data_IF_698118960321
#
_entry.id   IF_698118960321
#
_cell.length_a   1.000
_cell.length_b   1.000
_cell.length_c   1.000
_cell.angle_alpha   90.00
_cell.angle_beta   90.00
_cell.angle_gamma   90.00
#
_symmetry.space_group_name_H-M   'P 1'
#
loop_
_entity.id
_entity.type
_entity.pdbx_description
1 polymer ?
#
# COMPACT_ATOMS: atom_id res chain seq x y z
N UNK A 1 29.19 60.86 -37.82
CA UNK A 1 27.51 59.91 -37.57
C UNK A 1 27.18 58.85 -37.75
N UNK A 2 27.48 57.34 -37.18
CA UNK A 2 27.29 56.01 -37.08
C UNK A 2 27.69 55.48 -35.89
N UNK A 3 27.10 55.37 -35.02
CA UNK A 3 27.63 54.15 -33.94
C UNK A 3 27.24 52.55 -34.67
N UNK A 4 27.94 51.26 -34.46
CA UNK A 4 27.71 50.03 -35.18
C UNK A 4 27.43 49.65 -33.64
N UNK A 5 25.74 49.81 -33.54
CA UNK A 5 25.25 48.61 -32.20
C UNK A 5 25.57 46.95 -32.46
N UNK A 6 26.56 46.63 -31.77
CA UNK A 6 26.81 45.06 -32.07
C UNK A 6 25.91 44.55 -30.69
N UNK A 7 24.63 43.39 -31.40
CA UNK A 7 23.67 42.73 -30.45
C UNK A 7 23.94 41.92 -30.15
N UNK A 8 24.23 41.36 -28.84
CA UNK A 8 24.73 39.88 -28.51
C UNK A 8 23.45 39.23 -28.21
N UNK A 9 22.89 38.44 -29.37
CA UNK A 9 21.60 37.37 -29.04
C UNK A 9 22.45 36.41 -27.82
N UNK A 10 22.12 36.96 -26.76
CA UNK A 10 22.04 35.59 -25.77
C UNK A 10 21.13 34.83 -25.63
N UNK A 11 21.31 33.92 -25.99
CA UNK A 11 20.18 32.60 -26.08
C UNK A 11 20.65 32.04 -24.74
N UNK A 12 19.12 32.23 -24.31
CA UNK A 12 18.80 31.42 -23.08
C UNK A 12 18.40 30.39 -23.50
N UNK A 13 18.90 29.44 -22.77
CA UNK A 13 18.61 28.06 -23.72
C UNK A 13 18.19 27.34 -21.74
N UNK A 14 16.61 27.01 -21.97
CA UNK A 14 15.45 27.22 -21.43
C UNK A 14 15.94 25.64 -21.39
N UNK A 15 16.67 25.21 -20.48
CA UNK A 15 16.65 24.11 -19.86
C UNK A 15 15.14 23.60 -19.42
N UNK A 16 14.92 22.42 -20.39
CA UNK A 16 13.25 22.30 -19.93
C UNK A 16 13.58 21.37 -18.49
N UNK A 17 13.19 21.24 -17.42
CA UNK A 17 13.06 20.93 -16.27
C UNK A 17 12.12 19.82 -16.72
N UNK A 18 12.06 18.35 -17.18
CA UNK A 18 11.07 17.51 -17.18
C UNK A 18 10.84 17.42 -15.61
N UNK A 19 9.95 18.15 -14.68
CA UNK A 19 9.04 17.30 -13.78
C UNK A 19 8.47 15.63 -14.00
N UNK A 20 9.20 14.72 -13.87
CA UNK A 20 8.77 13.60 -13.14
C UNK A 20 8.10 13.88 -11.99
N UNK A 21 6.50 13.92 -12.68
CA UNK A 21 5.22 13.61 -11.25
C UNK A 21 5.95 12.18 -11.11
N UNK A 22 6.52 12.10 -9.94
CA UNK A 22 6.62 10.53 -9.15
C UNK A 22 5.02 10.56 -8.31
N UNK A 23 4.46 9.18 -9.45
CA UNK A 23 3.10 8.95 -8.55
C UNK A 23 3.17 9.00 -7.21
N UNK A 24 1.96 9.06 -6.04
CA UNK A 24 2.27 8.94 -4.82
C UNK A 24 1.22 8.46 -4.15
N UNK A 25 1.59 7.45 -3.13
CA UNK A 25 0.37 6.68 -2.65
C UNK A 25 0.18 5.59 -1.80
N UNK A 26 -0.03 5.58 -0.98
CA UNK A 26 0.34 4.57 0.72
C UNK A 26 -1.48 3.75 0.94
N UNK A 27 -0.56 2.54 1.55
CA UNK A 27 -2.03 1.83 2.15
C UNK A 27 -2.67 2.12 3.20
N UNK A 28 -3.53 2.47 3.22
CA UNK A 28 -4.39 3.33 4.52
C UNK A 28 -4.64 2.22 5.48
N UNK A 29 -5.16 1.42 4.68
CA UNK A 29 -5.91 0.11 5.36
C UNK A 29 -6.00 -1.02 4.72
N UNK A 30 -5.38 -2.21 4.86
CA UNK A 30 -4.70 -2.12 6.29
C UNK A 30 -3.29 -1.47 6.56
N UNK A 31 -2.75 -0.90 7.72
CA UNK A 31 -1.65 0.16 7.88
C UNK A 31 -0.26 -0.16 6.77
N UNK A 32 0.33 -0.26 5.92
CA UNK A 32 1.58 -0.52 5.80
C UNK A 32 2.57 0.37 6.36
N UNK A 33 3.81 -0.63 6.50
CA UNK A 33 4.82 -0.60 7.56
C UNK A 33 5.70 1.00 7.18
N UNK A 34 5.19 1.27 6.35
CA UNK A 34 5.97 3.10 6.21
C UNK A 34 5.09 3.73 6.79
N UNK A 35 3.65 3.55 6.32
CA UNK A 35 2.37 4.20 7.36
C UNK A 35 1.99 4.37 8.71
N UNK A 36 2.45 3.15 9.44
CA UNK A 36 1.67 2.43 10.33
C UNK A 36 2.38 3.59 11.43
N UNK A 37 3.86 3.90 11.57
CA UNK A 37 4.16 4.92 12.82
C UNK A 37 3.56 6.02 12.71
N UNK A 38 2.50 6.68 12.11
CA UNK A 38 2.19 7.40 11.85
C UNK A 38 0.60 7.64 13.00
N UNK A 39 0.22 6.37 13.14
CA UNK A 39 -1.27 6.40 13.52
C UNK A 39 -0.96 6.28 15.49
N UNK A 40 -1.33 6.83 15.84
CA UNK A 40 -1.17 6.92 17.48
C UNK A 40 -0.96 5.24 18.67
N UNK A 41 -1.94 4.86 18.05
CA UNK A 41 -1.62 3.21 18.51
C UNK A 41 0.43 2.93 18.67
N UNK A 42 0.48 3.07 17.18
CA UNK A 42 1.97 2.42 17.07
C UNK A 42 2.94 3.32 17.34
N UNK A 43 2.71 4.73 18.30
CA UNK A 43 3.37 5.57 18.73
C UNK A 43 4.98 4.57 19.61
N UNK A 44 6.32 4.71 19.01
CA UNK A 44 6.97 4.12 20.31
C UNK A 44 8.08 2.67 19.46
N UNK A 45 6.65 2.18 18.87
CA UNK A 45 7.14 1.03 18.61
C UNK A 45 7.53 0.53 16.86
N UNK A 46 7.03 1.96 15.68
CA UNK A 46 7.37 1.91 14.86
C UNK A 46 7.72 3.43 14.35
N UNK A 47 8.80 4.25 13.73
CA UNK A 47 9.39 5.55 13.27
C UNK A 47 8.17 5.79 12.43
N UNK A 48 7.82 7.38 12.57
CA UNK A 48 7.18 7.94 11.13
C UNK A 48 8.29 7.91 10.01
N UNK A 49 7.77 7.16 9.11
CA UNK A 49 8.39 7.32 7.76
C UNK A 49 7.38 8.41 7.10
N UNK A 50 8.70 9.60 6.44
CA UNK A 50 8.05 10.60 6.09
C UNK A 50 7.73 10.98 4.88
N UNK A 51 8.02 9.87 3.98
CA UNK A 51 8.18 9.67 2.83
C UNK A 51 6.96 8.41 2.11
N UNK A 52 6.21 7.83 3.09
CA UNK A 52 5.37 6.27 3.09
C UNK A 52 4.62 6.29 1.82
N UNK A 53 4.14 7.66 1.61
CA UNK A 53 3.70 7.80 0.17
C UNK A 53 4.27 7.67 -1.11
N UNK A 54 6.02 7.30 -1.15
CA UNK A 54 6.94 7.49 -2.05
C UNK A 54 7.38 6.31 -2.32
N UNK A 55 6.72 4.99 -2.34
CA UNK A 55 7.85 3.85 -2.29
C UNK A 55 7.73 3.01 -3.68
N UNK A 56 8.56 4.37 -4.58
CA UNK A 56 8.46 3.68 -5.97
C UNK A 56 9.88 2.58 -6.09
N UNK A 57 10.07 1.97 -5.43
CA UNK A 57 11.47 0.98 -5.64
C UNK A 57 12.68 1.60 -6.38
N UNK A 58 12.35 2.97 -6.43
CA UNK A 58 13.78 4.02 -7.01
C UNK A 58 13.69 4.19 -8.07
N UNK A 59 11.94 4.44 -8.55
CA UNK A 59 11.54 4.71 -9.79
C UNK A 59 11.59 4.37 -10.90
N UNK A 60 11.15 4.64 -12.19
CA UNK A 60 11.21 3.95 -13.10
C UNK A 60 12.78 3.74 -13.87
N UNK A 61 14.03 4.26 -12.90
CA UNK A 61 15.28 3.60 -13.53
C UNK A 61 15.29 2.80 -12.92
N UNK A 62 14.79 2.41 -11.54
CA UNK A 62 15.14 1.30 -10.68
C UNK A 62 14.66 0.29 -11.35
N UNK A 63 13.39 0.50 -11.65
CA UNK A 63 12.43 -0.89 -12.12
C UNK A 63 12.46 -1.46 -13.47
N UNK A 64 13.14 -0.45 -14.66
CA UNK A 64 13.72 -0.45 -15.76
C UNK A 64 13.88 -1.62 -16.05
N UNK A 65 14.66 -2.72 -15.49
CA UNK A 65 15.73 -3.97 -15.23
C UNK A 65 14.63 -5.41 -14.68
N UNK A 66 13.57 -4.84 -14.09
CA UNK A 66 12.46 -5.90 -13.47
C UNK A 66 13.00 -6.00 -12.68
N UNK A 67 13.84 -5.20 -11.62
CA UNK A 67 14.20 -5.28 -10.60
C UNK A 67 13.39 -4.58 -9.34
N UNK A 68 12.98 -4.89 -8.37
CA UNK A 68 12.71 -4.09 -7.28
C UNK A 68 12.64 -4.77 -5.83
N UNK A 69 12.71 -3.93 -4.70
CA UNK A 69 12.39 -4.56 -3.55
C UNK A 69 11.19 -4.98 -3.42
N UNK A 70 10.87 -5.84 -1.98
CA UNK A 70 9.41 -7.24 -2.03
C UNK A 70 8.20 -5.91 -1.53
N UNK A 71 9.16 -4.59 -1.34
CA UNK A 71 8.08 -3.61 -0.03
C UNK A 71 7.97 -2.37 -0.81
N UNK A 72 8.76 -2.08 -2.18
CA UNK A 72 8.94 -1.18 -2.34
C UNK A 72 10.42 -0.22 -2.04
N UNK A 73 11.09 -0.66 -1.44
CA UNK A 73 12.60 -0.29 -1.40
C UNK A 73 13.17 -0.26 -2.35
N UNK A 74 14.33 0.26 -3.04
CA UNK A 74 15.04 -0.04 -4.11
C UNK A 74 15.36 -1.00 -4.33
N UNK A 75 16.24 -1.79 -5.46
CA UNK A 75 16.67 -3.13 -5.27
C UNK A 75 18.30 -2.83 -4.63
N UNK A 76 18.75 -2.23 -5.38
CA UNK A 76 20.11 -2.07 -4.84
C UNK A 76 20.12 -1.08 -3.68
N UNK A 77 19.40 -1.11 -2.42
CA UNK A 77 19.49 -0.49 -1.67
C UNK A 77 18.91 -0.88 0.29
N UNK A 78 19.39 0.00 1.15
CA UNK A 78 18.42 -1.05 2.44
C UNK A 78 16.87 -1.28 1.75
N UNK A 79 16.63 -2.29 2.19
CA UNK A 79 15.30 -2.89 2.52
C UNK A 79 14.37 -2.59 3.97
N UNK A 80 14.14 -1.27 4.31
CA UNK A 80 13.65 -0.66 5.06
C UNK A 80 12.39 -1.23 5.73
N UNK A 81 11.69 -1.65 4.90
CA UNK A 81 10.31 -1.66 4.29
C UNK A 81 9.73 -3.53 4.46
N UNK A 82 10.79 -4.33 4.62
CA UNK A 82 10.89 -5.66 3.96
C UNK A 82 11.37 -6.64 5.72
N UNK A 83 10.28 -7.08 5.94
CA UNK A 83 10.38 -7.20 8.06
C UNK A 83 11.65 -6.49 8.52
N UNK A 84 12.22 -7.31 9.01
CA UNK A 84 13.21 -6.58 10.31
C UNK A 84 13.84 -5.61 10.04
N UNK A 85 13.79 -4.81 8.51
CA UNK A 85 14.18 -3.47 8.51
C UNK A 85 13.38 -2.09 9.39
N UNK A 86 14.26 -0.58 9.27
CA UNK A 86 12.97 0.34 9.80
C UNK A 86 11.73 0.04 10.13
N UNK A 87 11.21 -0.35 9.12
CA UNK A 87 9.52 -0.25 9.43
C UNK A 87 9.19 -1.53 9.37
N UNK A 88 9.22 -2.62 8.80
CA UNK A 88 8.51 -3.89 9.48
C UNK A 88 8.91 -5.04 10.49
N UNK A 89 8.58 -4.05 11.85
CA UNK A 89 9.12 -4.31 13.06
C UNK A 89 7.98 -5.83 13.51
N UNK A 90 7.82 -6.68 12.65
CA UNK A 90 7.10 -8.12 13.43
C UNK A 90 8.35 -8.64 14.39
N UNK A 91 9.39 -8.76 13.74
CA UNK A 91 10.56 -9.73 14.57
C UNK A 91 10.75 -8.75 15.88
N UNK A 92 10.35 -7.72 16.17
CA UNK A 92 11.00 -6.85 17.55
C UNK A 92 9.59 -7.42 18.05
N UNK A 93 8.16 -7.08 17.77
CA UNK A 93 6.83 -6.39 18.34
C UNK A 93 5.97 -7.28 18.58
N UNK A 94 6.25 -8.06 17.31
CA UNK A 94 4.54 -9.19 16.92
C UNK A 94 3.58 -8.10 16.64
N UNK A 95 2.82 -8.96 17.45
CA UNK A 95 1.40 -8.99 17.46
C UNK A 95 0.98 -7.65 17.54
N UNK A 96 1.61 -6.78 18.31
CA UNK A 96 1.90 -5.43 18.60
C UNK A 96 1.78 -3.88 17.55
N UNK A 97 2.58 -4.39 16.58
CA UNK A 97 2.07 -4.12 14.71
C UNK A 97 1.77 -4.54 13.89
N UNK A 98 0.87 -5.23 14.33
CA UNK A 98 -0.42 -5.93 13.30
C UNK A 98 -1.12 -4.76 13.01
N UNK A 99 -0.93 -4.33 11.69
CA UNK A 99 -2.13 -3.60 11.33
C UNK A 99 -3.70 -3.97 11.50
N UNK A 100 -4.00 -5.28 11.12
CA UNK A 100 -5.46 -5.71 11.33
C UNK A 100 -5.64 -7.14 11.57
N UNK A 101 -6.67 -7.67 11.83
CA UNK A 101 -7.36 -9.03 12.26
C UNK A 101 -7.85 -9.48 11.36
N UNK A 102 -8.35 -10.16 10.90
CA UNK A 102 -9.38 -11.07 9.54
C UNK A 102 -9.69 -12.59 9.90
N UNK A 103 -10.64 -12.76 9.43
CA UNK A 103 -11.26 -14.03 8.97
C UNK A 103 -10.87 -15.00 8.48
N UNK A 104 -10.54 -16.09 8.21
CA UNK A 104 -9.76 -16.97 6.84
C UNK A 104 -11.10 -17.11 5.95
N UNK A 105 -10.86 -16.70 4.78
CA UNK A 105 -11.96 -16.18 3.56
C UNK A 105 -12.62 -15.38 3.80
N UNK A 106 -12.61 -14.43 4.21
CA UNK A 106 -13.64 -13.34 4.62
C UNK A 106 -12.99 -12.38 3.52
N UNK A 107 -14.15 -11.28 2.98
CA UNK A 107 -14.18 -10.38 2.41
C UNK A 107 -13.36 -8.96 3.19
N UNK A 108 -12.20 -8.48 2.64
CA UNK A 108 -11.41 -7.25 3.63
C UNK A 108 -12.16 -6.08 3.15
N UNK A 109 -12.29 -4.94 3.14
CA UNK A 109 -12.22 -3.38 3.08
C UNK A 109 -10.70 -3.14 2.76
N UNK A 110 -10.15 -2.91 2.12
CA UNK A 110 -8.83 -2.02 1.36
C UNK A 110 -8.81 -0.69 0.80
N UNK A 111 -8.02 0.35 1.62
CA UNK A 111 -8.13 1.53 1.33
C UNK A 111 -6.71 2.13 1.17
N UNK A 112 -6.90 2.79 -0.16
CA UNK A 112 -5.29 3.57 -1.05
C UNK A 112 -5.49 4.57 -0.76
N UNK A 113 -4.58 5.36 -0.22
CA UNK A 113 -4.46 6.94 -0.70
C UNK A 113 -3.85 7.24 -1.57
N UNK A 114 -4.14 8.16 -3.02
CA UNK A 114 -3.04 8.44 -3.83
C UNK A 114 -3.43 10.03 -4.05
N UNK A 115 -1.67 10.21 -3.53
CA UNK A 115 -2.07 11.82 -3.98
C UNK A 115 -1.59 12.39 -5.20
N UNK A 116 -0.97 11.52 -5.92
CA UNK A 116 -1.01 12.25 -7.34
C UNK A 116 -1.19 10.25 -8.15
N UNK A 117 -2.35 10.78 -9.11
CA UNK A 117 -2.76 9.38 -10.11
C UNK A 117 -2.43 9.32 -11.32
N UNK A 118 -1.72 8.47 -11.68
CA UNK A 118 -1.05 7.86 -12.83
C UNK A 118 -1.84 6.70 -13.74
N UNK A 119 -2.74 6.71 -13.63
CA UNK A 119 -3.57 6.07 -14.09
C UNK A 119 -3.67 4.75 -13.92
N UNK A 120 -3.93 3.37 -14.62
CA UNK A 120 -3.15 1.90 -14.14
C UNK A 120 -4.49 1.05 -13.58
N UNK A 121 -3.89 -0.10 -12.51
CA UNK A 121 -4.33 -0.49 -12.10
C UNK A 121 -3.43 -0.98 -10.45
N UNK A 122 -4.23 -1.33 -9.49
CA UNK A 122 -4.05 -1.62 -8.18
C UNK A 122 -4.17 -3.65 -8.43
N UNK A 123 -3.16 -4.14 -7.89
CA UNK A 123 -3.10 -5.83 -7.44
C UNK A 123 -2.79 -5.61 -6.04
N UNK A 124 -3.10 -6.92 -5.52
CA UNK A 124 -3.28 -7.31 -4.08
C UNK A 124 -2.48 -8.90 -3.97
N UNK A 125 -1.61 -8.75 -2.97
CA UNK A 125 -1.05 -10.36 -2.47
C UNK A 125 -1.08 -10.53 -1.18
N UNK A 126 -1.01 -11.69 -1.32
CA UNK A 126 -1.32 -12.67 0.21
C UNK A 126 0.41 -13.31 0.54
N UNK A 127 1.52 -12.94 1.34
CA UNK A 127 2.34 -13.72 1.62
C UNK A 127 2.20 -14.39 2.95
N UNK A 128 2.55 -15.94 3.47
CA UNK A 128 2.09 -16.28 4.82
C UNK A 128 3.57 -16.40 5.21
N UNK A 129 4.37 -15.97 6.38
CA UNK A 129 5.21 -16.33 7.13
C UNK A 129 5.20 -17.40 8.02
N UNK A 130 5.82 -18.26 8.67
CA UNK A 130 5.53 -19.12 8.95
C UNK A 130 6.34 -19.06 10.70
N UNK A 131 7.57 -18.59 10.61
CA UNK A 131 8.63 -18.06 11.56
C UNK A 131 8.49 -16.40 11.91
N UNK A 132 8.63 -15.93 12.98
CA UNK A 132 8.90 -14.62 13.78
C UNK A 132 9.68 -14.03 12.92
N UNK A 133 10.80 -14.24 12.43
CA UNK A 133 11.87 -13.64 11.64
C UNK A 133 11.98 -14.05 9.77
N UNK A 134 11.33 -14.74 9.84
CA UNK A 134 11.00 -15.09 8.41
C UNK A 134 10.93 -13.68 7.54
N UNK A 135 11.58 -14.20 6.66
CA UNK A 135 11.20 -12.68 5.13
C UNK A 135 10.13 -13.34 3.69
N UNK A 136 9.48 -12.23 3.75
CA UNK A 136 8.82 -12.65 2.37
C UNK A 136 9.57 -12.42 1.07
N UNK A 137 8.91 -12.97 0.17
CA UNK A 137 9.84 -13.26 -1.34
C UNK A 137 8.89 -12.94 -2.32
N UNK A 138 9.16 -12.42 -3.63
CA UNK A 138 8.22 -12.58 -4.74
C UNK A 138 7.77 -13.59 -4.63
N UNK A 139 7.78 -14.88 -4.33
CA UNK A 139 7.54 -16.23 -4.83
C UNK A 139 6.47 -16.55 -3.91
N UNK A 140 6.11 -15.75 -2.90
CA UNK A 140 5.48 -16.00 -1.55
C UNK A 140 4.16 -15.36 -1.96
N UNK A 141 4.29 -14.42 -2.63
CA UNK A 141 3.08 -13.87 -2.54
C UNK A 141 2.32 -14.70 -3.95
N UNK A 142 0.77 -14.53 -3.57
CA UNK A 142 -0.46 -15.02 -4.26
C UNK A 142 -1.23 -14.24 -4.14
N UNK A 143 -1.60 -14.01 -5.25
CA UNK A 143 -2.96 -13.18 -5.89
C UNK A 143 -4.35 -12.88 -5.11
N UNK A 144 -4.07 -11.93 -4.28
CA UNK A 144 -6.02 -11.82 -4.64
C UNK A 144 -6.96 -11.46 -5.33
N UNK A 145 -8.36 -12.03 -4.87
CA UNK A 145 -9.19 -11.29 -6.18
C UNK A 145 -10.20 -10.38 -5.34
N UNK A 146 -11.12 -9.83 -6.05
CA UNK A 146 -12.71 -9.05 -6.00
C UNK A 146 -12.83 -10.23 -5.50
N UNK A 147 -14.45 -9.91 -5.20
CA UNK A 147 -15.18 -10.64 -5.17
C UNK A 147 -15.88 -10.74 -6.61
N UNK A 148 -16.10 -10.41 -7.75
CA UNK A 148 -15.93 -10.28 -9.12
C UNK A 148 -15.10 -11.67 -9.56
N UNK A 149 -14.42 -12.35 -9.01
CA UNK A 149 -13.09 -12.60 -9.45
C UNK A 149 -11.84 -12.02 -9.83
N UNK A 150 -12.08 -10.66 -10.20
CA UNK A 150 -11.13 -9.84 -10.62
C UNK A 150 -9.56 -9.38 -10.04
N UNK A 151 -8.89 -9.76 -10.13
CA UNK A 151 -7.51 -9.06 -9.67
C UNK A 151 -6.25 -7.95 -9.42
N UNK A 152 -7.19 -7.29 -10.51
CA UNK A 152 -6.74 -6.02 -10.91
C UNK A 152 -7.69 -5.16 -10.69
N UNK A 153 -7.38 -3.97 -10.46
CA UNK A 153 -8.77 -2.67 -9.58
C UNK A 153 -8.22 -1.88 -10.49
N UNK A 154 -8.76 -1.53 -11.79
CA UNK A 154 -8.54 0.12 -12.41
C UNK A 154 -8.67 1.18 -11.92
N UNK A 155 -7.38 1.84 -11.75
CA UNK A 155 -7.62 3.24 -11.12
C UNK A 155 -8.53 4.42 -11.45
N UNK A 156 -9.73 4.45 -11.23
CA UNK A 156 -10.07 5.87 -11.93
C UNK A 156 -9.36 7.39 -11.65
N UNK A 157 -10.13 8.39 -12.07
CA UNK A 157 -9.39 9.43 -12.31
C UNK A 157 -9.45 9.82 -11.01
N UNK A 158 -8.33 10.75 -10.55
CA UNK A 158 -8.71 11.63 -8.70
C UNK A 158 -7.76 11.24 -7.52
N UNK A 159 -7.08 12.02 -7.08
CA UNK A 159 -6.30 11.98 -5.82
C UNK A 159 -7.17 11.95 -4.90
N UNK A 160 -6.96 11.02 -4.13
CA UNK A 160 -8.42 10.38 -2.60
C UNK A 160 -7.94 9.13 -2.44
N UNK A 161 -8.80 9.12 -1.65
CA UNK A 161 -8.48 7.84 -1.05
C UNK A 161 -10.02 6.84 -1.57
N UNK A 162 -9.19 6.18 -2.30
CA UNK A 162 -10.05 4.46 -3.35
C UNK A 162 -10.11 3.58 -2.12
N UNK A 163 -11.49 3.03 -1.90
CA UNK A 163 -12.02 1.68 -1.26
C UNK A 163 -12.45 0.57 -2.08
N UNK A 164 -11.44 -0.68 -1.90
CA UNK A 164 -11.70 -1.86 -2.88
C UNK A 164 -12.01 -2.93 -1.27
N UNK A 165 -12.38 -3.92 -2.30
CA UNK A 165 -12.95 -5.39 -1.59
C UNK A 165 -12.01 -6.38 -2.56
N UNK A 166 -11.65 -7.34 -1.25
CA UNK A 166 -10.96 -8.42 -1.79
C UNK A 166 -10.88 -9.50 -1.04
N UNK A 167 -10.41 -10.80 -1.58
CA UNK A 167 -11.17 -12.44 -0.94
C UNK A 167 -10.08 -12.61 -0.56
N UNK A 168 -9.63 -13.04 1.06
CA UNK A 168 -8.40 -13.07 1.55
C UNK A 168 -9.14 -14.90 0.95
N UNK A 169 -7.63 -16.05 0.86
CA UNK A 169 -7.51 -17.20 1.28
C UNK A 169 -8.44 -18.18 2.42
N UNK A 170 -9.50 -19.10 1.83
CA UNK A 170 -10.51 -19.50 3.40
C UNK A 170 -9.17 -20.85 3.91
N UNK A 171 -8.11 -21.18 3.32
CA UNK A 171 -7.40 -22.31 4.15
C UNK A 171 -5.86 -21.10 4.95
N UNK A 172 -6.30 -20.19 4.60
CA UNK A 172 -4.94 -19.66 5.35
C UNK A 172 -5.03 -19.05 6.64
N UNK A 173 -4.29 -19.48 7.74
CA UNK A 173 -4.02 -18.81 8.93
C UNK A 173 -3.02 -18.40 9.40
N UNK A 174 -3.21 -17.30 9.64
CA UNK A 174 -1.34 -16.79 10.36
C UNK A 174 -1.92 -15.76 11.34
N UNK A 175 -0.85 -16.30 12.71
CA UNK A 175 -1.60 -15.71 13.93
C UNK A 175 0.09 -15.88 14.94
N UNK A 176 0.07 -15.26 15.89
CA UNK A 176 1.13 -15.68 17.04
C UNK A 176 2.40 -15.33 16.56
N UNK A 177 3.45 -16.29 16.49
CA UNK A 177 4.74 -16.04 15.64
C UNK A 177 4.69 -15.82 14.25
N UNK A 178 3.78 -16.71 13.56
CA UNK A 178 3.30 -16.18 12.05
C UNK A 178 2.62 -14.92 12.38
N UNK A 179 2.69 -14.95 10.62
CA UNK A 179 1.74 -13.05 10.50
C UNK A 179 1.50 -13.36 9.02
N UNK A 180 0.75 -12.66 8.41
CA UNK A 180 0.51 -12.30 6.89
C UNK A 180 1.27 -11.19 6.51
N UNK A 181 1.86 -11.03 5.62
CA UNK A 181 1.91 -10.10 4.52
C UNK A 181 1.34 -9.40 4.03
N UNK A 182 0.34 -8.94 3.71
CA UNK A 182 -0.30 -8.13 2.40
C UNK A 182 0.05 -7.37 1.39
N UNK A 183 -0.02 -7.40 0.75
CA UNK A 183 0.99 -6.39 -0.60
C UNK A 183 0.23 -6.05 -1.29
N UNK A 184 0.21 -3.96 -1.33
CA UNK A 184 -0.52 -3.34 -2.62
C UNK A 184 0.58 -3.28 -3.47
N UNK A 185 -0.03 -3.14 -4.48
CA UNK A 185 0.92 -3.19 -5.95
C UNK A 185 0.45 -2.37 -6.89
N UNK A 186 0.84 -0.95 -6.97
CA UNK A 186 0.08 -0.41 -8.22
C UNK A 186 1.10 -0.05 -9.24
N UNK A 187 0.70 -0.33 -10.34
CA UNK A 187 1.17 0.04 -11.84
C UNK A 187 0.54 1.13 -12.68
N UNK A 188 1.76 1.78 -12.76
CA UNK A 188 0.99 3.56 -13.44
C UNK A 188 0.98 2.88 -15.02
N UNK A 189 0.13 4.19 -15.78
CA UNK A 189 0.04 3.99 -17.22
C UNK A 189 -0.16 4.83 -17.91
N UNK A 190 0.75 6.44 -17.90
CA UNK A 190 0.60 7.55 -17.97
C UNK A 190 1.91 7.05 -18.83
N UNK A 191 2.65 6.10 -19.64
CA UNK A 191 3.86 6.30 -20.32
C UNK A 191 3.21 5.34 -21.08
N UNK A 192 3.19 6.19 -22.82
CA UNK A 192 2.85 5.94 -23.56
C UNK A 192 4.05 4.83 -24.35
N UNK A 193 3.70 3.36 -25.00
CA UNK A 193 4.04 2.59 -25.57
C UNK A 193 5.06 1.95 -25.24
N UNK A 194 5.63 1.70 -23.90
CA UNK A 194 6.37 1.31 -22.76
C UNK A 194 5.55 -0.40 -22.16
N UNK A 195 6.46 -1.03 -21.74
CA UNK A 195 6.09 -2.30 -20.78
C UNK A 195 5.87 -2.04 -19.15
N UNK A 196 5.49 -2.55 -18.49
CA UNK A 196 5.61 -2.44 -17.30
C UNK A 196 6.62 -2.20 -16.41
N UNK A 197 7.88 -2.77 -16.70
CA UNK A 197 8.82 -2.18 -15.99
C UNK A 197 9.59 -0.63 -17.23
N UNK A 198 8.83 -0.23 -18.04
CA UNK A 198 8.45 1.41 -17.94
C UNK A 198 7.65 2.41 -18.08
N UNK A 199 6.79 1.45 -17.36
CA UNK A 199 5.91 2.33 -15.93
C UNK A 199 6.22 2.80 -14.75
N UNK A 200 5.86 3.52 -13.97
CA UNK A 200 6.07 3.33 -12.63
C UNK A 200 5.27 3.14 -11.90
N UNK A 201 6.21 2.36 -11.13
CA UNK A 201 5.10 1.20 -10.27
C UNK A 201 5.28 1.45 -8.36
N UNK A 202 4.76 1.02 -7.25
CA UNK A 202 4.86 1.07 -6.14
C UNK A 202 4.31 -0.16 -5.74
N UNK A 203 5.10 -0.52 -4.34
CA UNK A 203 4.68 -1.12 -3.45
C UNK A 203 4.61 -1.30 -1.97
N UNK A 204 3.66 -1.69 -1.08
CA UNK A 204 3.28 -1.38 0.55
C UNK A 204 2.97 -2.60 0.55
N UNK A 205 4.21 -2.98 1.72
CA UNK A 205 3.56 -4.42 2.91
C UNK A 205 2.78 -4.02 4.01
N UNK A 206 1.49 -4.45 4.28
CA UNK A 206 1.08 -4.45 5.89
C UNK A 206 1.66 -5.78 6.95
N UNK A 207 1.66 -5.65 7.82
CA UNK A 207 1.55 -7.16 8.71
C UNK A 207 0.17 -7.04 9.27
N UNK A 208 -0.46 -8.48 8.69
CA UNK A 208 -2.29 -8.80 9.12
C UNK A 208 -2.01 -9.70 10.21
N UNK A 209 -2.65 -10.19 10.45
CA UNK A 209 -3.23 -11.45 11.05
C UNK A 209 -4.69 -12.54 10.80
N UNK A 210 -4.39 -13.40 10.16
CA UNK A 210 -5.52 -13.78 9.70
C UNK A 210 -5.64 -15.49 10.52
N UNK A 211 -6.72 -15.41 11.53
CA UNK A 211 -7.11 -16.17 12.44
C UNK A 211 -8.67 -15.84 12.65
N UNK A 212 -9.14 -17.68 13.16
CA UNK A 212 -10.10 -17.96 13.51
C UNK A 212 -10.92 -17.35 14.82
N UNK A 213 -9.99 -16.54 15.35
CA UNK A 213 -10.40 -15.72 16.54
C UNK A 213 -10.54 -14.32 16.23
N UNK A 214 -10.46 -13.58 14.82
CA UNK A 214 -10.57 -12.41 14.50
C UNK A 214 -11.94 -11.97 14.29
N UNK A 215 -12.27 -11.11 14.59
CA UNK A 215 -13.98 -10.84 14.54
C UNK A 215 -14.82 -11.84 15.47
N UNK A 216 -14.71 -12.26 16.06
CA UNK A 216 -15.09 -13.09 17.24
C UNK A 216 -15.86 -11.95 18.64
N UNK A 217 -15.13 -10.73 18.87
CA UNK A 217 -15.52 -9.40 19.68
C UNK A 217 -16.07 -8.58 19.20
N UNK A 218 -16.74 -8.81 17.83
CA UNK A 218 -17.52 -7.61 16.79
C UNK A 218 -19.52 -8.24 17.31
N UNK A 219 -20.17 -8.19 18.34
CA UNK A 219 -21.28 -8.90 18.78
C UNK A 219 -22.24 -7.59 17.53
N UNK A 220 -22.65 -7.94 16.45
CA UNK A 220 -23.94 -8.16 15.72
C UNK A 220 -24.54 -6.86 16.72
N UNK A 221 -25.11 -5.64 15.90
CA UNK A 221 -26.00 -4.43 16.72
C UNK A 221 -26.82 -5.47 16.46
N UNK A 222 -27.80 -6.00 16.90
CA UNK A 222 -29.33 -6.82 16.91
C UNK A 222 -30.21 -5.15 16.60
N UNK A 223 -30.30 -5.18 15.72
CA UNK A 223 -31.48 -4.47 15.20
C UNK A 223 -33.00 -4.78 15.84
N UNK A 224 -33.35 -4.53 17.04
CA UNK A 224 -33.89 -4.58 17.65
C UNK A 224 -35.15 -3.23 17.64
N UNK A 225 -35.99 -3.35 16.65
CA UNK A 225 -36.54 -1.97 16.62
C UNK A 225 -37.55 -1.77 17.80
N UNK A 226 -37.70 -0.23 18.26
CA UNK A 226 -38.10 -0.12 19.57
C UNK A 226 -39.71 -0.51 19.06
N UNK A 227 -40.32 -0.75 19.86
CA UNK A 227 -41.54 -1.21 20.14
C UNK A 227 -42.30 0.36 20.96
N UNK A 228 -43.38 1.11 20.24
CA UNK A 228 -43.81 2.34 21.08
C UNK A 228 -44.50 1.85 21.57
N UNK A 229 -44.91 1.21 23.33
CA UNK A 229 -45.71 1.77 24.05
C UNK A 229 -46.46 2.88 24.14
N UNK A 230 -47.70 2.85 24.25
CA UNK A 230 -48.73 3.73 24.12
C UNK A 230 -48.76 4.26 25.35
N UNK A 231 -48.50 5.63 26.13
CA UNK A 231 -48.61 5.86 27.99
C UNK A 231 -50.21 6.55 27.26
N UNK A 232 -51.23 6.00 28.19
CA UNK A 232 -52.95 6.23 28.94
C UNK A 232 -52.36 6.82 29.80
N UNK A 233 -53.04 8.15 29.52
CA UNK A 233 -53.32 9.13 30.02
C UNK A 233 -54.25 9.08 31.43
N UNK A 234 -54.05 9.37 32.70
CA UNK A 234 -55.00 9.62 33.58
C UNK A 234 -55.76 11.44 33.64
#
# INVERSE_FOLDING_TARGET
MKPTTSILLSALALSSVVDFADAHGRMLSPPHRGHIGRLPKFSGLVPINYSDNGLSAGGIGGTKGGKHGVCGDAYSGVREHETGGTYGRFPIHGSKVVGACYAPGSTVDLEIQLTANHKGYFQFGLCKLSGKDDKETEECFKALAQPSGETQWQVPPGNQVFNMKYVLPSGVTCDGDSHCVLRWHYVGWNNYGVDINGQEQFWNCADVYISNTCGASNPTPSSAKPSTSAVATQ
#
